data_IF_298427477943
#
_entry.id   IF_298427477943
#
_cell.length_a   1.000
_cell.length_b   1.000
_cell.length_c   1.000
_cell.angle_alpha   90.00
_cell.angle_beta   90.00
_cell.angle_gamma   90.00
#
_symmetry.space_group_name_H-M   'P 1'
#
loop_
_entity.id
_entity.type
_entity.pdbx_description
1 polymer ?
#
# COMPACT_ATOMS: atom_id res chain seq x y z
N UNK A 1 0.99 6.06 -0.39
CA UNK A 1 -0.24 6.32 -1.80
C UNK A 1 -1.07 5.22 -1.76
N UNK A 2 -3.11 4.72 -1.47
CA UNK A 2 -3.75 4.18 -1.20
C UNK A 2 -4.35 3.59 -2.63
N UNK A 3 -4.00 2.80 -3.22
CA UNK A 3 -4.23 2.06 -4.61
C UNK A 3 -5.78 1.36 -4.78
N UNK A 4 -6.37 2.45 -4.26
CA UNK A 4 -7.71 1.44 -4.23
C UNK A 4 -8.96 1.51 -5.52
N UNK A 5 -10.24 0.92 -5.45
CA UNK A 5 -10.93 0.49 -6.38
C UNK A 5 -11.26 2.35 -6.63
N UNK A 6 -11.26 2.99 -5.63
CA UNK A 6 -12.07 4.15 -5.90
C UNK A 6 -11.12 5.09 -6.88
N UNK A 7 -9.47 4.68 -6.82
CA UNK A 7 -8.58 5.31 -7.81
C UNK A 7 -9.04 5.16 -9.20
N UNK A 8 -9.19 3.24 -9.29
CA UNK A 8 -9.37 2.81 -11.08
C UNK A 8 -10.78 3.92 -11.15
N UNK A 9 -12.00 3.94 -10.11
CA UNK A 9 -12.85 4.06 -10.56
C UNK A 9 -12.96 5.58 -11.01
N UNK A 10 -12.23 6.78 -10.45
CA UNK A 10 -11.83 7.62 -10.80
C UNK A 10 -11.13 8.09 -11.98
N UNK A 11 -10.15 7.45 -12.14
CA UNK A 11 -9.15 7.90 -13.19
C UNK A 11 -10.10 7.30 -14.40
N UNK A 12 -11.16 6.72 -14.95
CA UNK A 12 -11.90 5.76 -15.80
C UNK A 12 -12.76 6.42 -15.47
N UNK A 13 -13.37 7.81 -14.89
CA UNK A 13 -14.80 8.67 -15.45
C UNK A 13 -14.03 9.71 -15.56
N UNK A 14 -12.80 10.17 -15.32
CA UNK A 14 -11.93 11.25 -15.43
C UNK A 14 -12.16 10.73 -17.28
N UNK A 15 -11.18 10.38 -17.93
CA UNK A 15 -10.63 9.63 -18.78
C UNK A 15 -12.31 9.63 -19.83
N UNK A 16 -13.56 8.87 -19.20
CA UNK A 16 -14.71 8.97 -20.14
C UNK A 16 -15.47 10.77 -19.86
N UNK A 17 -14.46 11.79 -19.37
CA UNK A 17 -14.92 12.95 -19.74
C UNK A 17 -16.25 13.48 -18.51
N UNK A 18 -15.69 12.77 -17.21
CA UNK A 18 -17.02 12.97 -16.32
C UNK A 18 -16.09 13.80 -15.20
N UNK A 19 -16.99 15.10 -15.21
CA UNK A 19 -16.40 16.60 -14.13
C UNK A 19 -16.59 16.44 -12.50
N UNK A 20 -17.13 15.29 -12.40
CA UNK A 20 -17.21 14.98 -10.97
C UNK A 20 -16.96 13.16 -10.80
N UNK A 21 -15.61 13.05 -10.84
CA UNK A 21 -14.44 11.95 -10.87
C UNK A 21 -14.88 11.32 -9.02
N UNK A 22 -14.92 12.23 -7.73
CA UNK A 22 -15.46 12.41 -6.64
C UNK A 22 -15.82 11.64 -6.23
N UNK A 23 -17.34 11.50 -6.66
CA UNK A 23 -18.53 10.82 -5.89
C UNK A 23 -18.50 9.12 -6.50
N UNK A 24 -18.75 8.35 -5.47
CA UNK A 24 -18.37 6.92 -4.97
C UNK A 24 -19.56 6.73 -6.53
N UNK A 25 -18.99 5.22 -6.83
CA UNK A 25 -19.83 4.69 -8.02
C UNK A 25 -21.10 4.44 -7.33
N UNK A 26 -21.29 3.76 -6.37
CA UNK A 26 -22.34 2.65 -5.82
C UNK A 26 -23.12 4.16 -5.22
N UNK A 27 -22.39 4.99 -4.80
CA UNK A 27 -23.36 5.75 -3.64
C UNK A 27 -23.52 7.42 -4.60
N UNK A 28 -24.52 7.44 -5.60
CA UNK A 28 -25.00 8.19 -6.39
C UNK A 28 -25.15 9.96 -5.91
N UNK A 29 -25.57 9.90 -4.55
CA UNK A 29 -26.26 10.97 -4.01
C UNK A 29 -25.30 11.28 -2.70
N UNK A 30 -24.08 10.64 -2.71
CA UNK A 30 -23.03 11.15 -1.82
C UNK A 30 -22.71 12.50 -1.50
N UNK A 31 -22.48 13.33 -3.00
CA UNK A 31 -22.41 14.52 -2.73
C UNK A 31 -23.87 15.78 -2.22
N UNK A 32 -24.36 15.08 -2.04
CA UNK A 32 -25.84 15.73 -1.55
C UNK A 32 -25.93 15.45 -0.53
N UNK A 33 -25.05 14.79 0.31
CA UNK A 33 -25.03 14.46 2.17
C UNK A 33 -24.50 15.68 2.42
N UNK A 34 -24.71 15.76 4.12
CA UNK A 34 -23.78 16.44 4.70
C UNK A 34 -22.83 16.39 5.08
N UNK A 35 -21.78 17.53 5.42
CA UNK A 35 -20.50 17.12 5.91
C UNK A 35 -19.97 15.91 7.11
N UNK A 36 -21.34 16.07 7.94
CA UNK A 36 -21.36 14.72 9.36
C UNK A 36 -21.31 13.07 8.44
N UNK A 37 -22.40 13.39 7.04
CA UNK A 37 -22.76 11.84 6.62
C UNK A 37 -21.55 11.46 6.40
N UNK A 38 -21.34 12.61 5.42
CA UNK A 38 -19.86 13.00 4.31
C UNK A 38 -18.86 11.58 5.43
N UNK A 39 -17.71 12.42 6.24
CA UNK A 39 -17.14 12.25 7.08
C UNK A 39 -17.30 10.56 7.93
N UNK A 40 -18.68 10.57 8.43
CA UNK A 40 -19.15 9.39 8.46
C UNK A 40 -19.02 8.63 8.30
N UNK A 41 -19.29 8.10 6.70
CA UNK A 41 -19.32 7.13 5.86
C UNK A 41 -17.76 7.21 5.49
N UNK A 42 -16.95 8.26 5.36
CA UNK A 42 -15.65 7.86 4.64
C UNK A 42 -14.64 7.45 6.12
N UNK A 43 -15.24 7.90 7.03
CA UNK A 43 -14.11 6.86 8.36
C UNK A 43 -14.60 5.32 8.36
N UNK A 44 -15.96 5.17 7.92
CA UNK A 44 -16.39 3.91 8.55
C UNK A 44 -16.55 2.47 7.62
N UNK A 45 -17.00 3.05 6.21
CA UNK A 45 -16.98 2.77 4.91
C UNK A 45 -16.04 2.58 4.05
N UNK A 46 -15.67 3.93 3.38
CA UNK A 46 -15.03 4.34 2.35
C UNK A 46 -13.13 4.20 2.97
N UNK A 47 -12.96 3.76 4.01
CA UNK A 47 -11.48 3.88 4.57
C UNK A 47 -11.52 2.12 4.27
N UNK A 48 -12.09 1.30 4.16
CA UNK A 48 -11.77 0.25 4.30
C UNK A 48 -12.03 -0.70 2.48
N UNK A 49 -12.83 0.18 1.50
CA UNK A 49 -13.54 -0.01 0.44
C UNK A 49 -11.80 0.63 -0.08
N UNK A 50 -11.04 2.30 0.46
CA UNK A 50 -10.10 1.71 -0.40
C UNK A 50 -8.50 1.16 -0.38
N UNK A 51 -8.70 0.01 0.68
CA UNK A 51 -7.94 -0.88 0.71
C UNK A 51 -8.40 -2.34 0.03
N UNK A 52 -9.36 -2.54 -0.65
CA UNK A 52 -10.23 -3.62 -1.03
C UNK A 52 -9.29 -4.38 -1.59
N UNK A 53 -8.24 -3.53 -2.32
CA UNK A 53 -7.58 -4.76 -3.23
C UNK A 53 -5.86 -5.03 -2.30
N UNK A 54 -5.47 -4.29 -1.39
CA UNK A 54 -4.71 -5.28 -0.36
C UNK A 54 -5.33 -5.89 0.66
N UNK A 55 -6.28 -5.94 0.89
CA UNK A 55 -7.36 -6.51 1.32
C UNK A 55 -7.51 -8.23 0.40
N UNK A 56 -7.70 -8.07 -0.86
CA UNK A 56 -8.21 -9.38 -1.69
C UNK A 56 -6.59 -9.76 -1.95
N UNK A 57 -5.42 -9.11 -1.83
CA UNK A 57 -4.45 -9.67 -1.86
C UNK A 57 -4.41 -10.72 -0.49
N UNK A 58 -4.36 -10.36 0.68
CA UNK A 58 -3.97 -10.90 1.90
C UNK A 58 -5.16 -12.27 2.29
N UNK A 59 -6.19 -12.16 1.41
CA UNK A 59 -7.20 -13.26 1.23
C UNK A 59 -6.93 -14.25 0.42
N UNK A 60 -6.37 -14.02 -0.64
CA UNK A 60 -5.93 -14.73 -1.16
C UNK A 60 -4.57 -15.95 -1.14
N UNK A 61 -3.83 -14.69 -0.17
CA UNK A 61 -2.56 -15.68 0.34
C UNK A 61 -3.28 -16.24 1.92
N UNK A 62 -3.99 -15.67 2.46
CA UNK A 62 -4.75 -17.17 3.36
C UNK A 62 -5.60 -17.96 2.80
N UNK A 63 -6.31 -18.11 1.50
CA UNK A 63 -6.83 -19.21 1.32
C UNK A 63 -5.83 -19.89 0.86
N UNK A 64 -4.67 -19.53 0.04
CA UNK A 64 -3.99 -20.16 -1.07
C UNK A 64 -2.84 -20.83 -0.41
N UNK A 65 -1.78 -19.80 -0.32
CA UNK A 65 -0.35 -20.04 0.05
C UNK A 65 -0.59 -20.25 1.42
N UNK A 66 -1.49 -19.56 2.54
CA UNK A 66 -1.46 -20.16 3.92
C UNK A 66 -1.24 -21.75 4.39
N UNK A 67 -2.24 -22.46 3.91
CA UNK A 67 -2.53 -23.45 3.74
C UNK A 67 -1.73 -24.95 3.81
N UNK A 68 -0.74 -24.18 2.96
CA UNK A 68 0.07 -25.48 2.16
C UNK A 68 2.02 -24.59 3.03
N UNK A 69 1.67 -23.82 3.56
CA UNK A 69 3.12 -22.93 4.55
C UNK A 69 3.09 -23.29 5.33
N UNK A 70 1.75 -23.12 6.02
CA UNK A 70 1.99 -22.85 7.83
C UNK A 70 2.30 -24.18 8.55
N UNK A 71 2.14 -25.15 7.92
CA UNK A 71 2.13 -26.93 8.87
C UNK A 71 3.80 -26.95 8.52
N UNK A 72 4.14 -26.22 7.64
CA UNK A 72 5.81 -26.56 7.55
C UNK A 72 6.39 -25.38 7.79
N UNK A 73 5.46 -24.45 8.63
CA UNK A 73 6.49 -22.97 9.20
C UNK A 73 7.24 -23.09 10.46
N UNK A 74 6.92 -24.16 11.52
CA UNK A 74 7.23 -24.42 12.85
C UNK A 74 9.01 -24.74 12.98
N UNK A 75 9.86 -25.13 11.26
CA UNK A 75 11.16 -24.81 11.37
C UNK A 75 11.34 -24.01 10.04
N UNK A 76 12.52 -23.01 10.25
CA UNK A 76 12.91 -22.52 9.35
C UNK A 76 13.88 -23.29 8.14
N UNK A 77 13.40 -23.59 6.76
CA UNK A 77 13.64 -23.73 5.93
C UNK A 77 13.38 -23.44 4.17
N UNK A 78 14.21 -23.71 3.61
CA UNK A 78 13.40 -22.45 2.25
C UNK A 78 12.41 -22.79 0.82
N UNK A 79 12.37 -24.24 1.10
CA UNK A 79 10.80 -24.25 0.83
C UNK A 79 9.90 -23.95 0.99
N UNK A 80 9.35 -23.59 2.00
CA UNK A 80 8.01 -22.72 2.94
C UNK A 80 8.48 -21.09 2.36
N UNK A 81 9.01 -20.46 3.35
CA UNK A 81 9.96 -19.18 2.72
C UNK A 81 10.07 -18.84 1.60
N UNK A 82 10.49 -19.64 0.50
CA UNK A 82 10.31 -19.17 -1.12
C UNK A 82 9.06 -19.31 -1.53
N UNK A 83 8.00 -19.83 -0.57
CA UNK A 83 6.66 -19.49 -1.38
C UNK A 83 6.00 -18.56 -1.18
N UNK A 84 6.36 -17.91 0.56
CA UNK A 84 6.25 -16.80 0.82
C UNK A 84 6.77 -15.81 0.12
N UNK A 85 8.01 -15.86 -0.16
CA UNK A 85 8.72 -15.11 -1.02
C UNK A 85 8.07 -14.75 -2.20
N UNK A 86 7.81 -15.75 -2.94
CA UNK A 86 7.39 -15.22 -4.46
C UNK A 86 6.09 -15.04 -4.73
N UNK A 87 5.04 -15.37 -3.74
CA UNK A 87 4.05 -14.65 -3.86
C UNK A 87 3.73 -13.30 -3.16
N UNK A 88 4.39 -12.78 -2.39
CA UNK A 88 4.58 -11.35 -2.22
C UNK A 88 5.59 -10.28 -3.46
N UNK A 89 6.17 -10.73 -4.03
CA UNK A 89 7.16 -10.59 -5.21
C UNK A 89 6.20 -10.86 -6.20
N UNK A 90 5.46 -11.36 -6.77
CA UNK A 90 4.33 -11.88 -7.44
C UNK A 90 3.21 -10.73 -7.45
N UNK A 91 2.93 -10.35 -6.16
CA UNK A 91 1.97 -9.20 -5.94
C UNK A 91 2.75 -8.04 -6.27
N UNK A 92 3.79 -7.18 -5.83
CA UNK A 92 4.83 -6.67 -6.28
C UNK A 92 4.43 -6.14 -8.17
N UNK A 93 4.91 -7.64 -8.79
CA UNK A 93 5.26 -7.10 -9.73
C UNK A 93 3.58 -7.07 -10.54
N UNK A 94 2.43 -7.58 -10.04
CA UNK A 94 0.91 -7.64 -10.61
C UNK A 94 0.76 -6.24 -10.24
N UNK A 95 0.59 -5.58 -9.46
CA UNK A 95 0.09 -4.26 -8.71
C UNK A 95 0.51 -3.32 -9.49
N UNK A 96 2.04 -3.29 -8.89
CA UNK A 96 2.61 -2.37 -9.34
C UNK A 96 2.68 -2.17 -11.07
N UNK A 97 2.98 -2.83 -11.59
CA UNK A 97 3.45 -3.37 -12.88
C UNK A 97 1.52 -2.78 -13.73
N UNK A 98 0.36 -3.24 -13.19
CA UNK A 98 -0.64 -3.05 -13.14
C UNK A 98 -0.86 -1.10 -13.46
N UNK A 99 -0.89 -0.58 -12.27
CA UNK A 99 -0.55 0.90 -11.81
C UNK A 99 0.38 1.85 -12.74
N UNK A 100 1.56 1.21 -13.44
CA UNK A 100 2.54 2.22 -13.88
C UNK A 100 1.87 1.84 -15.18
N UNK A 101 1.46 0.90 -15.99
CA UNK A 101 0.54 0.97 -16.75
C UNK A 101 -0.49 1.42 -16.93
N UNK A 102 -1.32 1.29 -15.92
CA UNK A 102 -2.92 2.08 -16.58
C UNK A 102 -2.21 3.73 -16.29
N UNK A 103 -1.27 4.06 -15.77
CA UNK A 103 -0.99 5.52 -15.67
C UNK A 103 -0.02 6.26 -16.07
N UNK A 104 1.11 4.99 -16.79
CA UNK A 104 2.47 5.79 -17.45
C UNK A 104 2.77 5.07 -18.96
N UNK A 105 2.45 3.87 -19.03
CA UNK A 105 2.48 3.05 -20.32
C UNK A 105 1.64 4.22 -21.59
N UNK A 106 2.50 4.02 -23.06
CA UNK A 106 1.82 4.34 -23.54
C UNK A 106 0.70 4.01 -24.63
N UNK A 107 0.45 2.35 -24.10
CA UNK A 107 -0.34 1.48 -24.81
C UNK A 107 -1.54 1.77 -23.72
N UNK A 108 -1.70 2.37 -22.87
CA UNK A 108 -3.07 2.71 -22.02
C UNK A 108 -3.39 4.03 -22.78
N UNK A 109 -5.14 3.52 -22.52
CA UNK A 109 -5.66 4.72 -22.86
C UNK A 109 -5.80 6.15 -21.91
N UNK A 110 -5.84 5.61 -20.43
CA UNK A 110 -5.61 6.87 -19.70
C UNK A 110 -4.36 7.72 -19.75
N UNK A 111 -3.26 7.37 -19.76
CA UNK A 111 -2.00 8.58 -19.76
C UNK A 111 -2.23 9.62 -20.51
N UNK A 112 -3.33 9.67 -21.93
CA UNK A 112 -3.57 10.36 -22.63
C UNK A 112 -4.63 11.57 -22.57
N UNK A 113 -4.72 12.98 -22.74
CA UNK A 113 -5.83 13.46 -22.23
C UNK A 113 -6.21 14.33 -20.66
N UNK A 114 -7.30 13.76 -20.06
CA UNK A 114 -7.84 14.75 -19.02
C UNK A 114 -6.67 14.25 -17.63
N UNK A 115 -6.15 13.01 -18.15
CA UNK A 115 -5.29 12.17 -17.00
C UNK A 115 -3.62 13.11 -16.74
N UNK A 116 -3.71 13.50 -18.17
CA UNK A 116 -2.38 13.91 -18.54
C UNK A 116 -2.06 15.35 -17.41
N UNK A 117 -3.12 16.08 -17.95
CA UNK A 117 -3.23 17.55 -17.42
C UNK A 117 -3.30 17.56 -16.37
N UNK A 118 -3.61 16.71 -15.40
CA UNK A 118 -3.95 16.39 -13.97
C UNK A 118 -2.52 15.45 -12.96
N UNK A 119 -1.83 15.77 -13.69
CA UNK A 119 -0.41 15.20 -13.18
C UNK A 119 0.69 15.93 -12.85
N UNK A 120 0.86 16.02 -11.35
CA UNK A 120 1.79 17.21 -10.84
C UNK A 120 2.88 17.14 -11.66
N UNK A 121 3.73 16.14 -12.62
CA UNK A 121 4.80 16.44 -13.30
C UNK A 121 3.93 15.99 -14.50
N UNK A 122 4.20 16.54 -15.53
CA UNK A 122 4.18 16.34 -16.92
C UNK A 122 5.13 15.17 -18.00
N UNK A 123 6.14 15.29 -17.02
CA UNK A 123 7.21 14.26 -17.84
C UNK A 123 6.84 12.94 -17.26
N UNK A 124 7.12 11.88 -18.41
CA UNK A 124 6.99 10.62 -17.75
C UNK A 124 8.25 10.14 -16.84
N UNK A 125 8.21 9.22 -16.20
CA UNK A 125 9.50 9.35 -15.30
C UNK A 125 9.98 7.97 -16.65
N UNK A 126 9.53 7.34 -17.43
CA UNK A 126 10.03 6.31 -18.14
C UNK A 126 10.79 7.15 -18.97
N UNK A 127 10.68 8.03 -19.41
CA UNK A 127 11.14 9.27 -20.55
C UNK A 127 12.55 10.26 -20.42
N UNK A 128 12.37 9.93 -18.77
CA UNK A 128 13.43 10.95 -18.24
C UNK A 128 14.98 9.89 -18.65
N UNK A 129 16.24 11.01 -19.10
CA UNK A 129 17.37 10.17 -19.95
C UNK A 129 17.99 9.82 -18.37
N UNK A 130 17.72 9.90 -17.16
CA UNK A 130 18.43 9.70 -16.19
C UNK A 130 18.13 8.07 -15.12
N UNK A 131 16.39 8.52 -15.39
CA UNK A 131 15.74 7.23 -14.75
C UNK A 131 15.87 7.17 -13.30
N UNK A 132 16.57 8.26 -12.36
CA UNK A 132 17.42 7.64 -11.25
C UNK A 132 16.33 7.90 -9.72
N UNK A 133 15.33 8.48 -10.06
CA UNK A 133 14.14 8.55 -8.99
C UNK A 133 13.48 7.71 -9.41
N UNK A 134 13.13 6.97 -10.94
CA UNK A 134 12.19 5.58 -10.61
C UNK A 134 12.60 4.64 -10.38
N UNK A 135 14.45 3.92 -10.41
CA UNK A 135 15.08 2.92 -10.13
C UNK A 135 15.13 3.15 -8.52
N UNK A 136 15.49 4.45 -7.67
CA UNK A 136 14.78 4.24 -6.52
C UNK A 136 14.01 4.35 -6.36
N UNK A 137 12.63 4.49 -6.53
CA UNK A 137 11.30 3.88 -6.61
C UNK A 137 11.06 2.44 -6.41
N UNK A 138 11.66 1.71 -7.94
CA UNK A 138 11.48 0.42 -7.54
C UNK A 138 11.90 -0.48 -6.57
N UNK A 139 13.23 0.26 -6.42
CA UNK A 139 14.26 -0.25 -5.53
C UNK A 139 13.54 -0.42 -3.80
N UNK A 140 12.74 0.79 -3.29
CA UNK A 140 12.39 1.03 -1.94
C UNK A 140 11.04 0.21 -2.05
N UNK A 141 10.24 0.14 -3.20
CA UNK A 141 9.10 -0.77 -3.27
C UNK A 141 9.35 -2.31 -3.15
N UNK A 142 10.27 -2.45 -3.51
CA UNK A 142 11.12 -3.97 -3.58
C UNK A 142 11.28 -4.60 -2.36
N UNK A 143 12.21 -3.32 -1.60
CA UNK A 143 12.54 -3.35 -0.19
C UNK A 143 11.43 -3.19 0.89
N UNK A 144 10.44 -2.94 0.55
CA UNK A 144 8.60 -2.93 1.00
C UNK A 144 7.94 -4.00 1.39
N UNK A 145 8.19 -4.90 -0.07
CA UNK A 145 7.87 -6.02 0.01
C UNK A 145 8.61 -7.17 0.65
N UNK A 146 9.93 -6.85 0.41
CA UNK A 146 10.91 -7.99 1.42
C UNK A 146 10.73 -7.96 2.63
N UNK A 147 10.23 -6.78 3.18
CA UNK A 147 10.28 -6.41 4.76
C UNK A 147 8.85 -6.91 4.86
N UNK A 148 7.75 -6.92 4.11
CA UNK A 148 6.37 -7.63 4.23
C UNK A 148 6.82 -9.29 4.35
N UNK A 149 7.38 -9.57 3.44
CA UNK A 149 7.70 -11.62 3.49
C UNK A 149 8.34 -11.51 4.60
N UNK A 150 9.65 -10.79 4.86
CA UNK A 150 10.30 -11.08 6.06
C UNK A 150 9.42 -11.35 7.52
N UNK A 151 8.71 -10.29 7.70
CA UNK A 151 7.75 -10.20 9.13
C UNK A 151 6.20 -11.11 8.81
N UNK A 152 5.77 -11.27 7.65
CA UNK A 152 4.58 -12.55 7.35
C UNK A 152 5.83 -13.87 7.78
N UNK A 153 7.18 -14.54 7.48
CA UNK A 153 7.59 -15.52 7.69
C UNK A 153 8.16 -15.72 9.33
N UNK A 154 8.26 -14.27 9.96
CA UNK A 154 8.49 -14.65 11.36
C UNK A 154 7.06 -14.65 12.24
N UNK A 155 6.52 -14.28 12.09
CA UNK A 155 4.94 -14.18 12.33
C UNK A 155 4.41 -15.61 12.00
N UNK A 156 4.38 -16.17 11.20
CA UNK A 156 4.27 -17.73 10.98
C UNK A 156 4.91 -18.86 11.75
N UNK A 157 6.20 -18.23 11.70
CA UNK A 157 7.28 -19.37 12.50
C UNK A 157 6.77 -19.37 13.99
N UNK A 158 6.68 -18.08 14.61
CA UNK A 158 6.26 -17.76 16.00
C UNK A 158 5.03 -18.45 16.47
N UNK A 159 4.30 -18.54 15.02
CA UNK A 159 2.65 -19.08 15.17
C UNK A 159 2.59 -20.25 15.01
N UNK A 160 3.60 -20.89 14.22
CA UNK A 160 3.14 -22.84 14.02
C UNK A 160 4.29 -23.49 14.89
N UNK A 161 5.17 -22.24 15.44
CA UNK A 161 5.72 -22.95 16.61
C UNK A 161 5.60 -23.13 17.96
N UNK A 162 4.25 -22.35 18.46
CA UNK A 162 3.69 -22.40 19.63
C UNK A 162 4.33 -21.39 20.66
N UNK A 163 5.11 -19.64 20.14
CA UNK A 163 5.86 -19.10 20.57
C UNK A 163 5.14 -17.94 20.91
N UNK A 164 3.92 -17.47 19.75
CA UNK A 164 2.98 -16.91 20.06
C UNK A 164 1.37 -17.48 19.76
N UNK A 165 0.44 -17.26 20.99
CA UNK A 165 -0.92 -17.78 20.43
C UNK A 165 -1.43 -17.27 19.10
N UNK A 166 -2.37 -18.03 18.82
CA UNK A 166 -2.54 -17.79 16.87
C UNK A 166 -3.92 -17.99 16.91
N UNK A 167 -5.05 -17.55 16.56
CA UNK A 167 -6.24 -17.50 16.54
C UNK A 167 -6.61 -18.22 14.80
N UNK A 168 -7.05 -19.18 14.65
CA UNK A 168 -7.13 -19.76 13.01
C UNK A 168 -8.59 -19.94 13.11
N UNK A 169 -9.43 -19.89 13.37
CA UNK A 169 -10.48 -20.41 12.97
C UNK A 169 -11.88 -18.83 13.67
N UNK A 170 -11.88 -17.98 12.26
CA UNK A 170 -12.87 -16.79 12.25
C UNK A 170 -13.76 -16.93 12.94
N UNK A 171 -14.63 -17.94 13.48
CA UNK A 171 -16.05 -18.42 13.57
C UNK A 171 -16.16 -18.35 14.94
N UNK A 172 -15.04 -18.91 15.89
CA UNK A 172 -14.76 -19.38 17.34
C UNK A 172 -15.30 -18.38 17.87
N UNK A 173 -15.00 -16.72 17.31
CA UNK A 173 -15.05 -15.32 17.72
C UNK A 173 -15.35 -14.26 16.80
N UNK A 174 -16.90 -14.71 16.52
CA UNK A 174 -16.89 -13.69 15.39
C UNK A 174 -16.69 -11.95 15.31
N UNK A 175 -17.53 -11.67 16.94
CA UNK A 175 -17.40 -10.35 17.17
C UNK A 175 -16.01 -9.80 17.17
N UNK A 176 -15.43 -10.13 17.65
CA UNK A 176 -13.78 -10.40 17.95
C UNK A 176 -13.00 -10.02 16.28
N UNK A 177 -13.16 -10.78 15.54
CA UNK A 177 -12.29 -11.31 14.46
C UNK A 177 -13.22 -10.07 13.34
N UNK A 178 -14.29 -9.53 13.10
CA UNK A 178 -14.63 -8.53 12.87
C UNK A 178 -14.17 -6.96 13.02
N UNK A 179 -14.09 -6.97 14.60
CA UNK A 179 -13.36 -5.72 15.09
C UNK A 179 -12.31 -5.87 15.07
N UNK A 180 -10.94 -7.13 14.74
CA UNK A 180 -9.75 -6.88 14.17
C UNK A 180 -9.75 -6.31 12.76
N UNK A 181 -10.73 -7.42 12.08
CA UNK A 181 -10.22 -6.64 10.43
C UNK A 181 -10.84 -5.69 10.42
N UNK A 182 -11.82 -4.93 10.82
CA UNK A 182 -11.95 -3.61 10.90
C UNK A 182 -10.64 -2.88 11.46
N UNK A 183 -10.20 -3.30 12.49
CA UNK A 183 -9.17 -2.03 13.46
C UNK A 183 -8.01 -1.60 12.73
N UNK A 184 -7.94 -3.20 11.66
CA UNK A 184 -6.74 -3.40 10.50
C UNK A 184 -6.03 -1.68 9.95
N UNK A 185 -7.19 -1.23 9.55
CA UNK A 185 -7.11 0.23 8.41
C UNK A 185 -6.77 0.76 9.15
N UNK A 186 -7.34 1.23 10.50
CA UNK A 186 -6.98 2.55 11.97
C UNK A 186 -5.55 2.15 12.01
N UNK A 187 -5.18 0.70 12.54
CA UNK A 187 -4.00 0.34 12.70
C UNK A 187 -2.79 1.19 11.77
N UNK A 188 -3.37 0.78 10.46
CA UNK A 188 -2.59 0.91 9.23
C UNK A 188 -2.54 2.41 9.11
N UNK A 189 -2.94 3.27 9.19
CA UNK A 189 -2.69 4.82 9.28
C UNK A 189 -2.49 5.29 10.73
N UNK A 190 -2.37 4.62 11.61
CA UNK A 190 -1.61 5.15 13.00
C UNK A 190 -0.18 4.75 13.21
N UNK A 191 0.09 3.63 12.61
CA UNK A 191 1.64 3.31 12.15
C UNK A 191 1.87 3.94 11.23
N UNK A 192 1.32 4.51 9.95
CA UNK A 192 1.79 5.30 8.94
C UNK A 192 2.68 6.52 9.63
N UNK A 193 1.59 6.80 10.46
CA UNK A 193 1.83 8.73 11.18
C UNK A 193 3.13 8.30 11.83
N UNK A 194 3.06 7.36 12.65
CA UNK A 194 4.48 7.19 13.56
C UNK A 194 5.82 7.00 12.71
N UNK A 195 5.88 6.20 11.83
CA UNK A 195 7.05 5.97 10.94
C UNK A 195 7.63 7.30 9.94
N UNK A 196 6.36 7.63 9.47
CA UNK A 196 6.61 9.11 8.81
C UNK A 196 6.88 10.16 9.51
N UNK A 197 6.54 10.32 10.96
CA UNK A 197 7.04 11.32 11.58
C UNK A 197 8.37 10.87 12.22
N UNK A 198 8.89 9.72 12.53
CA UNK A 198 10.47 9.39 12.39
C UNK A 198 11.05 9.28 11.89
N UNK A 199 10.67 9.24 10.20
CA UNK A 199 11.30 9.97 8.90
C UNK A 199 12.10 10.87 8.64
N UNK A 200 11.28 11.91 9.60
CA UNK A 200 11.73 13.26 9.27
C UNK A 200 11.99 13.97 10.47
N UNK A 201 12.92 15.15 10.04
CA UNK A 201 13.99 15.71 11.36
C UNK A 201 13.17 15.90 12.63
N UNK A 202 13.65 15.53 13.88
CA UNK A 202 13.48 15.60 15.09
C UNK A 202 13.78 17.22 15.29
N UNK A 203 14.91 17.52 14.86
CA UNK A 203 14.99 19.23 15.69
C UNK A 203 15.79 19.47 14.49
N UNK A 204 15.95 19.40 13.80
CA UNK A 204 17.06 20.21 12.90
C UNK A 204 17.07 19.58 11.37
N UNK A 205 16.97 19.74 10.07
CA UNK A 205 17.46 19.19 8.77
C UNK A 205 18.86 18.84 8.82
N UNK A 206 19.56 20.07 9.23
CA UNK A 206 21.31 19.91 9.26
C UNK A 206 21.73 18.86 9.97
N UNK A 207 20.89 17.98 11.41
CA UNK A 207 21.86 17.30 12.17
C UNK A 207 21.45 16.20 11.28
N UNK A 208 22.35 15.16 11.93
CA UNK A 208 22.73 13.59 11.75
C UNK A 208 22.92 12.81 12.52
N UNK A 209 23.73 11.45 12.62
CA UNK A 209 23.53 10.47 13.65
C UNK A 209 24.18 10.91 14.56
N UNK A 210 25.17 11.77 14.35
CA UNK A 210 26.88 11.88 15.31
C UNK A 210 26.06 13.13 16.68
N UNK A 211 24.64 13.68 16.36
CA UNK A 211 24.11 14.62 17.02
C UNK A 211 22.86 14.25 17.43
N UNK A 212 22.38 12.80 16.88
CA UNK A 212 21.23 12.23 17.82
C UNK A 212 19.89 12.13 17.40
N UNK A 213 19.98 13.04 16.02
CA UNK A 213 18.84 13.37 15.03
C UNK A 213 18.81 12.36 13.79
N UNK A 214 18.08 10.98 14.62
CA UNK A 214 18.06 9.92 13.50
C UNK A 214 16.75 10.44 12.21
N UNK A 215 15.99 11.07 12.67
CA UNK A 215 14.99 11.72 11.65
C UNK A 215 15.90 12.11 10.45
N UNK A 216 16.48 13.26 10.99
CA UNK A 216 17.17 14.10 9.66
C UNK A 216 18.15 12.92 8.75
N UNK A 217 18.74 11.68 9.26
CA UNK A 217 19.24 10.64 8.83
C UNK A 217 18.45 10.55 7.62
N UNK A 218 17.94 9.69 8.31
CA UNK A 218 16.22 9.06 7.75
C UNK A 218 15.21 9.47 6.81
N UNK A 219 15.65 11.46 6.92
CA UNK A 219 15.29 12.31 5.67
C UNK A 219 15.59 11.89 4.32
N UNK A 220 17.10 12.34 5.12
CA UNK A 220 18.02 12.41 3.86
C UNK A 220 17.78 11.15 2.78
N UNK A 221 18.35 10.14 3.11
CA UNK A 221 18.77 8.86 2.70
C UNK A 221 17.31 8.06 2.36
N UNK A 222 16.24 7.83 2.89
CA UNK A 222 15.25 7.39 2.80
C UNK A 222 13.84 8.07 2.63
N UNK A 223 13.38 8.96 3.25
CA UNK A 223 12.48 9.68 3.13
C UNK A 223 12.56 11.37 1.99
N UNK A 224 13.79 11.22 1.47
CA UNK A 224 13.74 12.57 0.49
C UNK A 224 13.38 12.15 -0.96
N UNK A 225 13.27 10.63 -1.34
CA UNK A 225 12.58 10.17 -2.64
C UNK A 225 11.09 10.31 -2.37
N UNK A 226 10.40 10.46 -1.72
CA UNK A 226 9.39 10.89 -1.45
C UNK A 226 8.68 12.58 -1.87
N UNK A 227 9.54 13.41 -1.42
CA UNK A 227 9.70 14.30 -1.53
C UNK A 227 10.35 14.61 -2.88
N UNK A 228 10.98 14.50 -3.54
CA UNK A 228 11.51 14.23 -4.56
C UNK A 228 10.81 13.75 -6.20
N UNK A 229 9.88 12.55 -5.97
CA UNK A 229 8.80 12.26 -6.62
C UNK A 229 8.10 13.25 -6.98
N UNK A 230 8.04 13.89 -7.60
CA UNK A 230 6.42 14.91 -7.82
C UNK A 230 5.71 14.63 -8.55
N UNK A 231 5.88 12.96 -9.15
CA UNK A 231 5.02 11.79 -9.81
C UNK A 231 5.05 10.37 -8.89
N UNK A 232 5.40 10.13 -7.77
CA UNK A 232 5.51 9.18 -7.63
C UNK A 232 4.51 8.04 -8.57
N UNK A 233 5.73 7.06 -9.21
CA UNK A 233 5.15 5.69 -9.48
C UNK A 233 4.10 5.48 -8.02
N UNK A 234 2.89 4.59 -8.44
CA UNK A 234 2.31 3.45 -7.40
C UNK A 234 3.47 3.54 -6.47
#
# INVERSE_FOLDING_TARGET
MTFGIRNIVGIHRLHTGKKNYLTPLLFKTYGQWSYWQQKAFDYLIWCHLAHALDFSAALLCWLWIFPITFPEANEWHIKWVSRVFLYNIALEFILYSFWHWMTHARMSPYPRGPLHERKFNPINPYEEKSQHHLLREITFTTFGWLQSTFVQCVFMWLWASGRLPYYNDFWSRPYFSIFILLSITFWREFHFYWIHRFMHPWWSVQNGLRQGDIGAFLYRHVHSLHHQSRNPGP
#
